data_IF_615513768277
#
_entry.id   IF_615513768277
#
_cell.length_a   1.000
_cell.length_b   1.000
_cell.length_c   1.000
_cell.angle_alpha   90.00
_cell.angle_beta   90.00
_cell.angle_gamma   90.00
#
_symmetry.space_group_name_H-M   'P 1'
#
loop_
_entity.id
_entity.type
_entity.pdbx_description
1 polymer ?
#
# COMPACT_ATOMS: atom_id res chain seq x y z
N UNK A 1 -19.28 -7.50 -19.06
CA UNK A 1 -17.51 -7.29 -19.98
C UNK A 1 -17.21 -5.83 -19.48
N UNK A 2 -16.28 -6.08 -18.20
CA UNK A 2 -15.99 -5.04 -17.58
C UNK A 2 -15.76 -3.63 -18.17
N UNK A 3 -16.05 -2.77 -17.69
CA UNK A 3 -16.23 -1.18 -18.47
C UNK A 3 -15.13 -0.43 -17.50
N UNK A 4 -14.26 -0.82 -17.40
CA UNK A 4 -13.13 -0.75 -16.89
C UNK A 4 -11.91 -0.04 -17.79
N UNK A 5 -12.16 0.63 -18.83
CA UNK A 5 -11.38 1.24 -19.63
C UNK A 5 -10.07 2.08 -19.10
N UNK A 6 -9.42 2.28 -20.09
CA UNK A 6 -8.40 3.72 -19.68
C UNK A 6 -8.60 5.15 -19.50
N UNK A 7 -9.93 5.28 -20.10
CA UNK A 7 -10.63 6.14 -20.18
C UNK A 7 -11.54 6.47 -19.49
N UNK A 8 -12.18 5.59 -18.52
CA UNK A 8 -12.60 5.18 -17.03
C UNK A 8 -12.35 5.85 -16.26
N UNK A 9 -10.92 4.98 -16.18
CA UNK A 9 -9.93 4.82 -14.86
C UNK A 9 -9.67 6.09 -14.63
N UNK A 10 -9.33 7.08 -16.24
CA UNK A 10 -8.83 8.55 -16.10
C UNK A 10 -9.74 9.33 -14.98
N UNK A 11 -11.16 9.16 -16.20
CA UNK A 11 -12.38 10.01 -15.30
C UNK A 11 -12.28 9.81 -13.87
N UNK A 12 -12.41 8.12 -13.57
CA UNK A 12 -12.98 8.18 -12.01
C UNK A 12 -11.65 9.04 -11.48
N UNK A 13 -10.16 8.71 -11.41
CA UNK A 13 -9.61 9.12 -10.84
C UNK A 13 -9.43 10.75 -10.73
N UNK A 14 -9.62 11.49 -12.12
CA UNK A 14 -10.00 12.87 -11.92
C UNK A 14 -11.22 13.09 -10.64
N UNK A 15 -12.08 12.86 -10.72
CA UNK A 15 -13.31 12.90 -9.69
C UNK A 15 -13.05 12.66 -8.05
N UNK A 16 -11.78 11.62 -7.96
CA UNK A 16 -11.55 11.91 -6.69
C UNK A 16 -10.86 13.11 -6.45
N UNK A 17 -10.32 13.28 -7.15
CA UNK A 17 -9.30 14.42 -6.40
C UNK A 17 -10.73 15.64 -6.25
N UNK A 18 -11.70 15.14 -6.42
CA UNK A 18 -12.97 16.54 -6.07
C UNK A 18 -13.17 16.00 -4.40
N UNK A 19 -12.74 14.87 -4.31
CA UNK A 19 -13.39 14.58 -2.69
C UNK A 19 -12.32 15.32 -1.86
N UNK A 20 -12.31 16.74 -1.30
CA UNK A 20 -11.86 17.57 -0.28
C UNK A 20 -12.17 17.33 1.47
N UNK A 21 -13.16 16.46 1.40
CA UNK A 21 -13.54 16.09 2.87
C UNK A 21 -13.54 14.53 2.70
N UNK A 22 -13.94 13.95 4.08
CA UNK A 22 -14.70 12.66 4.25
C UNK A 22 -15.73 12.74 4.00
N UNK A 23 -16.52 11.62 2.71
CA UNK A 23 -17.44 11.06 1.96
C UNK A 23 -17.51 9.85 3.22
N UNK A 24 -18.90 9.72 2.90
CA UNK A 24 -19.53 8.12 3.37
C UNK A 24 -20.73 7.81 2.67
N UNK A 25 -20.31 6.63 2.43
CA UNK A 25 -21.52 5.69 1.71
C UNK A 25 -21.44 4.23 2.40
N UNK A 26 -22.84 3.79 2.05
CA UNK A 26 -23.19 2.39 2.48
C UNK A 26 -23.46 1.49 1.37
N UNK A 27 -23.31 0.79 1.47
CA UNK A 27 -23.60 -1.01 0.83
C UNK A 27 -24.20 -1.83 1.40
N UNK A 28 -24.72 -2.59 0.23
CA UNK A 28 -25.08 -4.02 0.75
C UNK A 28 -24.77 -5.15 0.14
N UNK A 29 -24.21 -6.14 0.68
CA UNK A 29 -24.27 -7.58 0.00
C UNK A 29 -24.28 -8.64 1.05
N UNK A 30 -25.46 -9.47 0.12
CA UNK A 30 -25.33 -10.60 0.86
C UNK A 30 -26.50 -11.02 2.61
N UNK A 31 -27.05 -9.41 2.50
CA UNK A 31 -27.77 -8.71 3.52
C UNK A 31 -26.60 -8.22 4.80
N UNK A 32 -25.29 -8.15 4.65
CA UNK A 32 -24.26 -7.31 5.00
C UNK A 32 -24.78 -5.92 4.94
N UNK A 33 -24.41 -5.40 5.97
CA UNK A 33 -23.99 -3.42 5.63
C UNK A 33 -22.04 -3.33 5.42
N UNK A 34 -22.14 -2.47 4.40
CA UNK A 34 -20.43 -2.39 4.61
C UNK A 34 -20.65 -0.59 4.96
N UNK A 35 -19.99 -0.11 5.21
CA UNK A 35 -20.21 1.43 5.71
C UNK A 35 -18.70 1.58 5.17
N UNK A 36 -18.38 2.86 4.08
CA UNK A 36 -17.29 3.31 3.45
C UNK A 36 -17.31 4.54 4.16
N UNK A 37 -16.07 5.05 4.62
CA UNK A 37 -15.44 6.11 4.73
C UNK A 37 -14.43 6.25 3.92
N UNK A 38 -14.43 7.93 2.87
CA UNK A 38 -12.84 8.10 1.97
C UNK A 38 -12.04 8.89 2.81
N UNK A 39 -10.73 8.56 2.49
CA UNK A 39 -9.75 9.60 2.97
C UNK A 39 -9.30 10.14 1.40
N UNK A 40 -9.74 11.33 1.90
CA UNK A 40 -9.27 12.63 0.99
C UNK A 40 -7.43 12.42 0.65
N UNK A 41 -7.29 13.40 -0.57
CA UNK A 41 -6.07 13.69 -0.89
C UNK A 41 -5.16 14.61 -0.18
N UNK A 42 -5.53 15.35 0.95
CA UNK A 42 -5.16 16.62 1.73
C UNK A 42 -4.52 16.15 2.74
N UNK A 43 -3.29 16.68 3.07
CA UNK A 43 -3.04 16.09 4.49
C UNK A 43 -3.22 17.43 5.23
N UNK A 44 -4.05 16.77 6.51
CA UNK A 44 -4.29 17.72 7.61
C UNK A 44 -3.48 18.19 8.83
N UNK A 45 -3.67 18.93 9.26
CA UNK A 45 -2.60 19.12 10.18
C UNK A 45 -2.99 18.48 11.82
N UNK A 46 -1.83 17.37 12.10
CA UNK A 46 -2.49 16.62 13.19
C UNK A 46 -3.03 17.49 14.60
N UNK A 47 -2.84 18.61 14.03
CA UNK A 47 -3.50 19.88 15.69
C UNK A 47 -4.81 19.98 15.66
N UNK A 48 -5.74 19.68 14.63
CA UNK A 48 -7.15 19.25 14.81
C UNK A 48 -7.59 17.76 14.62
N UNK A 49 -6.85 17.19 15.18
CA UNK A 49 -6.95 15.54 15.07
C UNK A 49 -8.43 15.18 15.83
N UNK A 50 -8.39 15.58 16.63
CA UNK A 50 -9.51 15.22 17.57
C UNK A 50 -10.84 16.04 16.82
N UNK A 51 -11.03 16.95 16.63
CA UNK A 51 -12.02 17.30 15.42
C UNK A 51 -12.68 16.45 14.38
N UNK A 52 -11.25 16.11 13.70
CA UNK A 52 -11.48 15.12 12.69
C UNK A 52 -12.84 14.35 12.66
N UNK A 53 -13.59 14.16 11.68
CA UNK A 53 -14.77 13.59 11.34
C UNK A 53 -14.63 11.99 11.46
N UNK A 54 -13.64 11.41 10.47
CA UNK A 54 -13.24 10.46 10.71
C UNK A 54 -12.83 10.24 11.70
N UNK A 55 -12.18 10.44 12.42
CA UNK A 55 -12.02 9.55 13.88
C UNK A 55 -13.44 9.62 14.95
N UNK A 56 -13.89 10.73 14.93
CA UNK A 56 -14.99 10.71 15.50
C UNK A 56 -16.39 9.50 15.10
N UNK A 57 -16.10 9.68 13.84
CA UNK A 57 -17.26 8.07 12.93
C UNK A 57 -16.11 6.39 13.14
N UNK A 58 -14.92 6.79 13.31
CA UNK A 58 -14.15 5.24 13.65
C UNK A 58 -14.18 5.60 15.49
N UNK A 59 -14.52 6.36 16.31
CA UNK A 59 -14.71 6.12 17.97
C UNK A 59 -16.23 5.40 18.14
N UNK A 60 -17.67 5.49 16.88
CA UNK A 60 -18.44 5.08 17.40
C UNK A 60 -18.90 4.41 16.32
N UNK A 61 -17.96 3.47 16.25
CA UNK A 61 -18.46 2.48 15.25
C UNK A 61 -19.02 1.14 16.09
N UNK A 62 -19.87 0.49 15.68
CA UNK A 62 -20.64 -0.50 16.09
C UNK A 62 -19.56 -1.74 16.19
N UNK A 63 -20.02 -2.80 16.87
CA UNK A 63 -19.00 -3.77 16.90
C UNK A 63 -18.94 -4.67 15.34
N UNK A 64 -18.50 -3.99 14.40
CA UNK A 64 -18.25 -4.33 13.13
C UNK A 64 -16.81 -4.81 12.90
N UNK A 65 -16.46 -5.43 11.82
CA UNK A 65 -14.94 -5.40 11.35
C UNK A 65 -14.23 -4.50 10.91
N UNK A 66 -13.54 -3.74 11.36
CA UNK A 66 -12.83 -2.81 10.71
C UNK A 66 -11.42 -2.97 9.56
N UNK A 67 -12.45 -2.76 8.28
CA UNK A 67 -10.91 -2.71 7.44
C UNK A 67 -10.23 -1.56 6.63
N UNK A 68 -9.05 -0.78 6.80
CA UNK A 68 -8.20 -0.34 6.43
C UNK A 68 -7.30 -0.19 4.93
N UNK A 69 -7.64 0.31 4.34
CA UNK A 69 -6.90 0.15 2.88
C UNK A 69 -5.27 0.65 2.91
N UNK A 70 -4.65 -0.07 3.69
CA UNK A 70 -3.46 -0.24 4.04
C UNK A 70 -2.62 -1.54 3.34
N UNK A 71 -1.13 -1.34 2.64
CA UNK A 71 -0.81 -2.06 2.53
C UNK A 71 -0.42 -3.64 3.28
N UNK A 72 -0.62 -5.19 3.27
CA UNK A 72 -0.65 -5.94 3.97
C UNK A 72 -0.27 -6.79 4.36
N UNK A 73 1.07 -7.47 3.11
CA UNK A 73 2.14 -7.41 3.85
C UNK A 73 3.40 -7.08 4.52
N UNK A 74 3.45 -5.51 3.48
CA UNK A 74 4.40 -4.70 4.54
C UNK A 74 4.18 -4.52 5.61
N UNK A 75 3.02 -3.94 6.04
CA UNK A 75 2.53 -3.54 7.59
C UNK A 75 3.02 -5.08 8.57
N UNK A 76 2.22 -6.04 7.91
CA UNK A 76 2.51 -6.88 8.54
C UNK A 76 3.82 -7.72 9.20
N UNK A 77 4.72 -7.11 8.10
CA UNK A 77 6.11 -7.67 8.46
C UNK A 77 6.61 -6.68 9.48
N UNK A 78 6.30 -5.27 8.87
CA UNK A 78 6.56 -4.80 10.53
C UNK A 78 5.97 -4.82 11.26
N UNK A 79 5.05 -5.06 11.69
CA UNK A 79 4.55 -5.66 12.81
C UNK A 79 5.36 -6.55 13.36
N UNK A 80 5.30 -7.64 12.67
CA UNK A 80 6.23 -8.95 13.48
C UNK A 80 7.39 -8.51 13.54
N UNK A 81 8.60 -8.03 13.21
CA UNK A 81 10.15 -7.19 13.08
C UNK A 81 9.54 -6.27 14.51
N UNK A 82 9.07 -5.52 14.56
CA UNK A 82 8.69 -5.14 16.01
C UNK A 82 8.66 -5.71 16.94
N UNK A 83 7.52 -6.56 17.13
CA UNK A 83 7.64 -7.81 18.06
C UNK A 83 8.98 -8.54 18.24
N UNK A 84 9.33 -8.74 17.40
CA UNK A 84 10.50 -9.14 17.66
C UNK A 84 11.90 -8.89 18.19
N UNK A 85 12.22 -7.43 17.46
CA UNK A 85 13.17 -6.88 18.54
C UNK A 85 12.51 -6.57 20.19
N UNK A 86 11.35 -5.95 20.25
CA UNK A 86 11.02 -6.56 21.35
C UNK A 86 11.21 -7.64 22.39
N UNK A 87 10.78 -8.77 22.28
CA UNK A 87 10.95 -9.93 22.24
C UNK A 87 12.26 -10.01 22.35
N UNK A 88 13.17 -9.61 21.52
CA UNK A 88 15.26 -9.72 22.12
C UNK A 88 15.32 -9.04 22.94
N UNK A 89 14.73 -7.66 23.40
CA UNK A 89 14.74 -6.77 24.56
C UNK A 89 14.16 -7.36 25.55
N UNK A 90 13.05 -7.97 25.68
CA UNK A 90 12.40 -8.24 26.66
C UNK A 90 12.10 -9.87 27.06
N UNK A 91 13.08 -10.65 27.35
CA UNK A 91 13.01 -12.10 26.19
C UNK A 91 11.91 -12.73 27.48
N UNK A 92 11.79 -12.90 28.53
CA UNK A 92 10.93 -12.64 29.63
C UNK A 92 9.17 -12.62 29.57
N UNK A 93 8.67 -11.97 28.37
CA UNK A 93 7.75 -11.47 28.02
C UNK A 93 6.59 -12.29 27.15
N UNK A 94 7.75 -13.25 26.37
CA UNK A 94 7.16 -14.37 25.42
C UNK A 94 7.62 -15.28 25.05
N UNK A 95 7.00 -16.58 24.50
CA UNK A 95 7.96 -17.48 23.81
C UNK A 95 8.15 -16.95 21.92
N UNK A 96 9.77 -16.67 21.83
CA UNK A 96 9.21 -16.25 20.06
C UNK A 96 8.46 -17.71 19.52
N UNK A 97 7.62 -16.74 18.55
CA UNK A 97 7.47 -17.77 17.53
C UNK A 97 8.41 -17.50 16.12
N UNK A 98 8.84 -18.50 15.74
CA UNK A 98 9.67 -18.94 14.71
C UNK A 98 9.32 -18.26 13.42
N UNK A 99 10.08 -17.66 12.57
CA UNK A 99 9.93 -17.43 10.66
C UNK A 99 8.65 -16.21 10.70
N UNK A 100 8.96 -15.37 10.30
CA UNK A 100 7.76 -14.04 9.73
C UNK A 100 7.77 -13.71 8.60
N UNK A 101 7.61 -15.10 7.78
CA UNK A 101 8.20 -14.99 6.59
C UNK A 101 6.79 -15.13 5.29
N UNK A 102 6.57 -14.10 4.48
CA UNK A 102 5.63 -14.74 3.51
C UNK A 102 6.28 -14.94 2.60
N UNK A 103 6.16 -16.64 1.76
CA UNK A 103 6.63 -17.69 0.60
C UNK A 103 5.72 -16.80 0.00
N UNK A 104 4.61 -16.58 -0.30
CA UNK A 104 3.90 -16.13 -1.37
C UNK A 104 3.65 -14.53 -1.23
N UNK A 105 3.59 -13.98 -2.38
CA UNK A 105 2.84 -12.35 -2.92
C UNK A 105 1.56 -12.71 -2.53
N UNK A 106 0.61 -13.11 -2.25
CA UNK A 106 -0.25 -13.23 -2.46
C UNK A 106 -1.12 -13.59 -1.00
N UNK A 107 -2.15 -13.22 -0.64
CA UNK A 107 -2.99 -13.70 0.51
C UNK A 107 -3.42 -15.00 0.02
N UNK A 108 -3.24 -15.80 1.77
CA UNK A 108 -3.86 -17.22 1.36
C UNK A 108 -5.41 -17.13 2.12
N UNK A 109 -5.33 -16.13 3.30
CA UNK A 109 -6.41 -16.54 4.56
C UNK A 109 -6.66 -14.41 4.72
N UNK A 110 -7.78 -14.28 5.05
CA UNK A 110 -7.92 -12.68 5.26
C UNK A 110 -7.59 -12.59 6.48
N UNK A 111 -7.57 -13.49 7.75
CA UNK A 111 -6.69 -13.45 9.17
C UNK A 111 -5.40 -13.11 8.89
N UNK A 112 -4.69 -13.56 7.72
CA UNK A 112 -3.01 -13.20 7.68
C UNK A 112 -3.11 -11.23 7.67
N UNK A 113 -4.15 -11.13 6.98
CA UNK A 113 -4.36 -9.31 6.98
C UNK A 113 -4.94 -8.76 8.38
N UNK A 114 -4.97 -9.42 9.46
CA UNK A 114 -5.20 -8.90 10.59
C UNK A 114 -4.15 -8.00 11.49
N UNK A 115 -4.08 -7.07 11.89
CA UNK A 115 -3.40 -6.43 12.57
C UNK A 115 -3.33 -6.05 14.16
N UNK A 116 -3.18 -7.23 14.35
CA UNK A 116 -2.79 -7.78 15.62
C UNK A 116 -1.77 -7.30 16.43
N UNK A 117 -1.81 -6.15 16.76
CA UNK A 117 -1.07 -5.79 18.11
C UNK A 117 -1.11 -5.76 19.50
N UNK A 118 -0.03 -6.67 20.26
CA UNK A 118 0.10 -6.16 21.42
C UNK A 118 -0.17 -5.11 22.26
N UNK A 119 -0.86 -4.04 22.12
CA UNK A 119 -0.88 -2.28 22.95
C UNK A 119 0.90 -1.90 23.41
N UNK A 120 1.11 -3.19 24.65
CA UNK A 120 1.51 -3.26 25.81
C UNK A 120 3.00 -2.90 24.84
N UNK A 121 3.54 -3.57 23.77
CA UNK A 121 4.93 -3.98 23.35
C UNK A 121 5.22 -2.73 22.91
N UNK A 122 4.34 -1.61 22.29
CA UNK A 122 4.97 -0.33 21.34
C UNK A 122 4.98 0.75 22.28
N UNK A 123 4.43 0.65 23.70
CA UNK A 123 4.79 1.99 25.04
C UNK A 123 6.46 1.97 25.38
N UNK A 124 6.89 2.66 24.41
CA UNK A 124 8.16 2.75 24.79
C UNK A 124 8.59 3.94 25.46
N UNK A 125 7.37 4.29 25.53
CA UNK A 125 7.03 5.46 27.06
C UNK A 125 5.56 4.90 27.64
N UNK A 126 5.40 5.32 29.18
CA UNK A 126 4.10 4.53 29.67
C UNK A 126 3.38 6.02 29.52
N UNK A 127 3.33 6.69 28.34
CA UNK A 127 2.07 7.72 27.78
C UNK A 127 1.19 7.04 27.79
N UNK A 128 0.17 7.94 28.47
CA UNK A 128 -1.09 7.75 28.05
C UNK A 128 -1.89 8.78 27.19
N UNK A 129 -0.73 9.50 26.59
CA UNK A 129 -1.10 11.16 25.62
C UNK A 129 -1.49 10.58 23.89
N UNK A 130 -2.56 10.39 23.17
CA UNK A 130 -2.63 9.79 21.91
C UNK A 130 -2.18 10.01 20.92
N UNK A 131 -1.79 11.29 21.23
CA UNK A 131 -0.84 11.74 20.09
C UNK A 131 0.59 11.35 19.85
N UNK A 132 0.80 11.30 20.87
CA UNK A 132 2.19 10.79 21.29
C UNK A 132 2.52 9.05 20.59
N UNK A 133 1.29 8.17 21.22
CA UNK A 133 1.29 7.16 20.69
C UNK A 133 0.79 6.59 19.21
N UNK A 134 0.12 7.49 18.66
CA UNK A 134 0.03 7.43 17.03
C UNK A 134 1.09 7.85 16.56
N UNK A 135 2.24 9.03 16.97
CA UNK A 135 3.52 9.60 16.36
C UNK A 135 4.24 8.33 16.17
N UNK A 136 4.38 7.57 17.65
CA UNK A 136 5.14 6.17 17.78
C UNK A 136 4.85 5.14 16.63
N UNK A 137 3.08 4.93 16.54
CA UNK A 137 3.13 4.25 15.75
C UNK A 137 3.20 4.23 14.47
N UNK A 138 3.36 5.45 14.06
CA UNK A 138 3.15 6.06 12.30
C UNK A 138 4.88 5.32 12.91
N UNK A 139 5.80 5.99 13.16
CA UNK A 139 6.96 6.11 13.07
C UNK A 139 7.53 4.93 13.20
N UNK A 140 7.62 4.12 14.14
CA UNK A 140 7.95 2.39 14.09
C UNK A 140 7.36 1.16 13.59
N UNK A 141 5.99 1.93 13.10
CA UNK A 141 5.30 0.43 12.68
C UNK A 141 4.65 0.46 11.76
N UNK A 142 3.80 1.44 11.21
CA UNK A 142 2.95 2.25 9.75
C UNK A 142 4.58 2.20 8.88
N UNK A 143 5.29 3.32 9.64
CA UNK A 143 6.54 3.71 8.66
C UNK A 143 6.52 5.15 8.35
N UNK A 144 7.43 5.58 8.36
CA UNK A 144 7.98 7.11 7.51
C UNK A 144 7.61 6.95 6.36
N UNK A 145 7.56 6.50 5.06
CA UNK A 145 6.84 6.08 4.30
C UNK A 145 6.08 7.30 4.01
N UNK A 146 6.28 8.33 3.45
CA UNK A 146 5.05 9.70 3.50
C UNK A 146 4.12 8.71 2.75
N UNK A 147 2.45 7.99 3.37
CA UNK A 147 1.55 8.02 2.56
C UNK A 147 1.04 8.41 1.52
N UNK A 148 0.66 8.16 0.15
CA UNK A 148 0.25 9.31 -0.64
C UNK A 148 -1.78 9.89 0.23
N UNK A 149 -2.17 9.03 0.93
CA UNK A 149 -3.24 9.42 2.15
C UNK A 149 -2.87 9.47 3.19
N UNK A 150 -2.21 10.26 3.93
CA UNK A 150 -2.20 10.92 5.54
C UNK A 150 -3.21 10.24 6.36
N UNK A 151 -4.78 10.25 6.02
CA UNK A 151 -5.88 9.41 6.89
C UNK A 151 -5.55 8.04 7.12
N UNK A 152 -4.92 7.10 6.13
CA UNK A 152 -5.16 5.88 6.30
C UNK A 152 -4.24 5.43 6.91
N UNK A 153 -3.01 6.05 7.36
CA UNK A 153 -1.87 5.99 8.46
C UNK A 153 -2.54 6.29 9.68
N UNK A 154 -3.36 7.35 10.12
CA UNK A 154 -3.95 7.78 11.20
C UNK A 154 -4.77 6.56 11.93
N UNK A 155 -5.71 6.66 10.95
CA UNK A 155 -6.74 5.56 10.90
C UNK A 155 -6.26 4.25 11.21
N UNK A 156 -5.23 3.82 10.47
CA UNK A 156 -4.90 2.72 11.45
C UNK A 156 -4.27 2.69 12.62
N UNK A 157 -3.77 3.77 12.88
CA UNK A 157 -3.12 4.19 14.21
C UNK A 157 -4.07 3.74 15.30
N UNK A 158 -5.09 4.72 15.16
CA UNK A 158 -6.64 4.61 16.35
C UNK A 158 -7.23 3.57 16.48
N UNK A 159 -7.62 2.89 15.32
CA UNK A 159 -8.13 1.99 15.07
C UNK A 159 -7.52 0.82 15.89
N UNK A 160 -5.82 1.08 15.87
CA UNK A 160 -5.18 -0.30 17.00
C UNK A 160 -5.43 0.13 18.18
N UNK A 161 -5.24 1.06 18.57
CA UNK A 161 -5.21 1.88 19.93
C UNK A 161 -6.66 1.34 21.00
N UNK A 162 -7.73 1.34 19.71
CA UNK A 162 -9.39 0.69 20.03
C UNK A 162 -9.19 -0.83 20.32
N UNK A 163 -8.00 -1.51 20.08
CA UNK A 163 -8.20 -2.98 20.13
C UNK A 163 -8.88 -2.98 19.41
N UNK A 164 -9.42 -2.68 17.58
CA UNK A 164 -10.16 -3.22 16.97
C UNK A 164 -9.48 -4.36 16.57
N UNK A 165 -8.11 -4.38 16.46
CA UNK A 165 -7.56 -5.19 15.35
C UNK A 165 -7.96 -5.51 14.02
N UNK A 166 -8.03 -4.28 13.24
CA UNK A 166 -8.07 -3.75 11.73
C UNK A 166 -7.75 -5.11 10.72
N UNK A 167 -8.69 -5.26 9.28
CA UNK A 167 -8.34 -5.94 8.65
C UNK A 167 -7.36 -4.89 7.76
N UNK A 168 -6.10 -5.31 6.84
CA UNK A 168 -5.83 -4.34 6.31
C UNK A 168 -5.97 -4.91 4.54
N UNK A 169 -7.03 -3.95 3.97
CA UNK A 169 -7.24 -4.38 2.66
C UNK A 169 -6.97 -3.27 1.20
N UNK A 170 -5.91 -3.70 0.95
CA UNK A 170 -4.98 -3.67 -0.14
C UNK A 170 -4.15 -4.62 -0.78
N UNK A 171 -3.51 -4.20 -2.25
CA UNK A 171 -3.30 -5.36 -2.87
C UNK A 171 -1.54 -5.93 -2.13
N UNK A 172 -1.27 -6.49 -1.96
CA UNK A 172 -0.08 -7.03 -1.63
C UNK A 172 1.07 -6.23 -2.84
N UNK A 173 2.18 -5.88 -2.25
CA UNK A 173 3.09 -4.73 -2.95
C UNK A 173 3.64 -5.72 -3.93
N UNK A 174 4.30 -6.77 -3.55
CA UNK A 174 5.12 -8.23 -4.27
C UNK A 174 4.37 -8.58 -5.22
N UNK A 175 2.79 -8.47 -4.92
CA UNK A 175 1.77 -9.35 -5.76
C UNK A 175 1.27 -8.19 -7.03
N UNK A 176 1.51 -6.98 -6.43
CA UNK A 176 0.63 -5.96 -7.37
C UNK A 176 1.99 -5.28 -8.31
N UNK A 177 3.55 -5.47 -7.93
CA UNK A 177 4.14 -5.09 -8.82
C UNK A 177 4.58 -6.38 -9.96
N UNK A 178 4.67 -7.93 -9.15
CA UNK A 178 4.41 -8.70 -10.35
C UNK A 178 3.68 -9.02 -11.61
N UNK A 179 2.10 -8.32 -11.32
CA UNK A 179 1.02 -8.17 -12.09
C UNK A 179 1.76 -7.10 -13.11
N UNK A 180 1.82 -5.90 -12.62
CA UNK A 180 2.59 -4.96 -13.75
C UNK A 180 3.64 -5.31 -14.21
N UNK A 181 5.03 -6.02 -13.77
CA UNK A 181 5.69 -6.67 -14.64
C UNK A 181 5.30 -7.52 -15.26
N UNK A 182 4.41 -8.35 -15.27
CA UNK A 182 3.79 -9.16 -16.29
C UNK A 182 3.16 -8.87 -16.88
N UNK A 183 2.03 -7.47 -17.09
CA UNK A 183 1.69 -7.11 -18.10
C UNK A 183 1.69 -6.12 -18.86
N UNK A 184 3.25 -5.83 -18.67
CA UNK A 184 3.98 -4.74 -19.36
C UNK A 184 5.35 -5.67 -20.37
N UNK A 185 5.78 -4.97 -21.62
CA UNK A 185 6.88 -5.04 -21.85
C UNK A 185 8.04 -4.09 -21.08
N UNK A 186 9.54 -4.17 -21.48
CA UNK A 186 10.42 -3.68 -21.09
C UNK A 186 10.33 -2.04 -21.47
N UNK A 187 9.96 -1.66 -22.85
CA UNK A 187 10.31 -0.75 -23.52
C UNK A 187 8.43 0.18 -23.02
N UNK A 188 7.50 -0.74 -22.64
CA UNK A 188 6.16 0.06 -22.11
C UNK A 188 6.82 0.69 -20.63
N UNK A 189 7.22 -0.16 -19.49
CA UNK A 189 7.51 0.42 -18.39
C UNK A 189 8.69 1.19 -18.59
N UNK A 190 9.58 1.45 -19.39
CA UNK A 190 10.38 2.39 -19.84
C UNK A 190 9.47 3.86 -20.72
N UNK A 191 8.64 3.94 -21.49
CA UNK A 191 8.17 4.85 -21.75
C UNK A 191 7.06 5.28 -20.77
N UNK A 192 6.42 4.86 -19.37
CA UNK A 192 5.93 5.27 -18.53
C UNK A 192 7.23 5.72 -17.70
N UNK A 193 7.81 5.02 -17.27
CA UNK A 193 9.00 5.91 -16.58
C UNK A 193 9.48 7.03 -17.12
N UNK A 194 9.82 7.50 -18.39
CA UNK A 194 10.44 8.94 -19.00
C UNK A 194 9.32 9.72 -19.36
N UNK A 195 7.69 8.94 -18.98
CA UNK A 195 7.01 10.24 -19.51
C UNK A 195 6.55 10.47 -17.68
N UNK A 196 6.48 9.89 -16.42
CA UNK A 196 6.54 10.42 -15.27
C UNK A 196 7.54 11.28 -14.78
N UNK A 197 8.61 11.18 -15.56
CA UNK A 197 10.22 12.21 -15.26
C UNK A 197 9.90 13.04 -16.31
N UNK A 198 9.31 13.20 -17.33
CA UNK A 198 9.58 14.50 -18.31
C UNK A 198 8.40 15.45 -17.64
N UNK A 199 6.97 14.74 -17.12
CA UNK A 199 6.13 15.64 -16.24
C UNK A 199 6.68 16.55 -15.12
N UNK A 200 7.41 15.64 -14.02
CA UNK A 200 8.00 16.22 -13.33
C UNK A 200 8.97 17.37 -13.76
N UNK A 201 9.63 17.06 -14.64
CA UNK A 201 10.19 18.38 -15.08
C UNK A 201 9.54 19.48 -15.73
N UNK A 202 8.58 19.06 -16.57
CA UNK A 202 7.49 20.21 -17.09
C UNK A 202 6.97 21.10 -15.68
N UNK A 203 6.45 20.29 -15.07
CA UNK A 203 5.55 20.97 -13.93
C UNK A 203 6.65 21.86 -12.93
N UNK A 204 7.79 22.12 -13.12
CA UNK A 204 8.60 23.09 -11.89
C UNK A 204 8.39 23.13 -10.94
N UNK A 205 7.70 22.13 -10.05
CA UNK A 205 7.27 21.57 -9.00
C UNK A 205 7.28 23.27 -8.34
N UNK A 206 6.39 24.05 -8.07
CA UNK A 206 6.20 24.77 -7.29
C UNK A 206 6.32 24.62 -5.93
N UNK A 207 7.22 25.54 -4.79
CA UNK A 207 7.93 24.95 -3.66
C UNK A 207 6.38 24.71 -2.57
N UNK A 208 4.93 25.82 -3.47
CA UNK A 208 3.60 25.52 -2.66
C UNK A 208 2.94 23.89 -2.80
N UNK A 209 3.26 23.43 -3.54
CA UNK A 209 2.77 21.80 -4.06
C UNK A 209 3.61 21.03 -3.60
N UNK A 210 3.87 20.83 -2.47
CA UNK A 210 4.24 19.55 -1.54
C UNK A 210 3.66 18.21 -2.75
N UNK A 211 4.41 17.62 -2.80
CA UNK A 211 3.94 15.89 -2.51
C UNK A 211 3.69 15.48 -4.52
N UNK A 212 3.93 16.03 -5.25
CA UNK A 212 3.86 14.94 -6.68
C UNK A 212 4.97 14.15 -6.24
N UNK A 213 4.81 13.18 -5.84
CA UNK A 213 6.01 12.09 -5.99
C UNK A 213 5.98 11.52 -7.11
N UNK A 214 7.00 10.83 -7.83
CA UNK A 214 7.03 9.93 -8.83
C UNK A 214 5.91 9.11 -9.04
N UNK A 215 5.75 8.40 -7.74
CA UNK A 215 4.74 7.47 -7.00
C UNK A 215 2.90 8.11 -7.81
N UNK A 216 2.81 9.04 -7.18
CA UNK A 216 1.87 10.56 -7.43
C UNK A 216 1.08 10.63 -8.80
N UNK A 217 2.27 11.33 -9.58
CA UNK A 217 2.29 11.34 -11.15
C UNK A 217 1.83 9.82 -11.59
N UNK A 218 2.47 8.97 -11.62
CA UNK A 218 2.17 7.53 -11.83
C UNK A 218 0.23 7.31 -12.07
N UNK A 219 0.16 7.59 -10.78
CA UNK A 219 -1.43 7.44 -10.64
C UNK A 219 -2.31 8.42 -11.52
N UNK A 220 -1.76 9.64 -11.69
CA UNK A 220 -2.66 10.65 -12.12
C UNK A 220 -2.09 10.66 -13.51
N UNK A 221 -1.08 10.43 -14.15
CA UNK A 221 -1.03 9.57 -15.55
C UNK A 221 -1.43 8.26 -16.21
N UNK A 222 -1.32 7.59 -15.84
CA UNK A 222 -1.28 6.10 -15.80
C UNK A 222 -2.31 5.37 -14.53
N UNK A 223 -3.61 6.35 -14.07
CA UNK A 223 -4.37 5.42 -13.30
C UNK A 223 -5.10 3.78 -13.41
N UNK A 224 -5.03 3.37 -14.68
CA UNK A 224 -5.41 2.35 -15.34
C UNK A 224 -4.31 1.38 -15.14
N UNK A 225 -3.09 1.91 -15.20
CA UNK A 225 -1.70 0.44 -14.04
C UNK A 225 -1.61 0.75 -12.89
N UNK A 226 -1.55 1.71 -12.48
CA UNK A 226 -1.47 1.86 -11.06
C UNK A 226 -2.59 1.92 -9.82
N UNK A 227 -3.71 2.10 -10.46
CA UNK A 227 -4.72 2.26 -8.96
C UNK A 227 -5.82 1.17 -9.76
N UNK A 228 -5.95 1.31 -11.21
CA UNK A 228 -7.21 -0.11 -11.29
C UNK A 228 -7.23 -1.31 -10.56
N UNK A 229 -5.85 -1.98 -10.57
CA UNK A 229 -5.48 -3.49 -10.04
C UNK A 229 -6.20 -3.09 -8.09
N UNK A 230 -6.04 -2.06 -7.68
CA UNK A 230 -5.58 -2.01 -6.62
C UNK A 230 -7.39 -1.41 -5.78
N UNK A 231 -7.73 -1.30 -6.63
CA UNK A 231 -9.40 -0.54 -6.63
C UNK A 231 -9.96 -2.33 -6.51
N UNK A 232 -9.54 -3.00 -7.55
CA UNK A 232 -10.30 -4.13 -8.18
C UNK A 232 -10.07 -5.32 -6.92
N UNK A 233 -8.72 -5.39 -6.39
CA UNK A 233 -8.42 -5.92 -5.51
C UNK A 233 -9.14 -5.79 -4.32
N UNK A 234 -9.26 -4.34 -3.72
CA UNK A 234 -9.68 -4.05 -2.16
C UNK A 234 -11.58 -4.35 -2.59
N UNK A 235 -11.96 -3.79 -3.84
CA UNK A 235 -13.75 -4.12 -3.96
C UNK A 235 -13.68 -6.02 -3.52
N UNK A 236 -13.37 -6.73 -4.31
CA UNK A 236 -13.31 -7.96 -4.38
C UNK A 236 -13.26 -8.42 -2.98
N UNK A 237 -11.88 -8.07 -2.30
CA UNK A 237 -11.87 -8.44 -1.01
C UNK A 237 -12.91 -7.89 -0.03
N UNK A 238 -13.39 -7.00 -0.13
CA UNK A 238 -14.09 -6.13 0.64
C UNK A 238 -15.74 -7.23 0.48
N UNK A 239 -16.01 -7.53 -0.71
CA UNK A 239 -17.11 -8.45 -0.95
C UNK A 239 -16.58 -9.82 -0.14
N UNK A 240 -15.87 -10.53 -0.10
CA UNK A 240 -15.51 -11.36 0.47
C UNK A 240 -15.90 -11.37 1.79
N UNK A 241 -14.87 -10.61 2.67
CA UNK A 241 -15.57 -10.52 4.12
C UNK A 241 -16.92 -10.27 4.18
N UNK A 242 -17.31 -9.12 3.63
CA UNK A 242 -19.33 -9.19 3.59
C UNK A 242 -20.14 -9.93 3.40
N UNK A 243 -19.60 -11.16 2.67
CA UNK A 243 -20.72 -12.28 3.01
C UNK A 243 -21.19 -13.10 4.38
N UNK A 244 -19.81 -12.31 5.39
CA UNK A 244 -19.99 -12.92 6.62
C UNK A 244 -19.98 -11.66 7.63
N UNK A 245 -19.68 -10.65 7.83
CA UNK A 245 -19.28 -9.35 8.64
C UNK A 245 -20.17 -8.34 8.05
N UNK A 246 -20.66 -7.12 8.97
CA UNK A 246 -20.98 -5.78 9.06
C UNK A 246 -19.30 -5.73 8.69
N UNK A 247 -19.00 -4.49 7.97
CA UNK A 247 -17.72 -3.85 7.70
C UNK A 247 -17.96 -2.06 8.06
N UNK A 248 -17.04 -1.50 8.61
CA UNK A 248 -16.38 -0.61 7.92
C UNK A 248 -15.00 -0.12 7.75
N UNK A 249 -15.22 0.16 6.31
CA UNK A 249 -14.04 0.78 5.52
C UNK A 249 -13.66 1.65 5.44
N UNK A 250 -11.94 2.26 5.81
CA UNK A 250 -11.36 3.58 5.64
C UNK A 250 -10.52 3.33 4.02
N UNK A 251 -11.15 4.19 3.47
CA UNK A 251 -10.63 3.90 2.19
C UNK A 251 -10.19 5.07 1.33
N UNK A 252 -9.01 4.90 0.38
CA UNK A 252 -8.33 6.34 -0.15
C UNK A 252 -9.93 6.63 -1.27
N UNK A 253 -9.82 7.94 -1.81
CA UNK A 253 -10.53 8.80 -2.60
C UNK A 253 -11.07 8.30 -3.74
N UNK A 254 -9.38 7.62 -4.75
CA UNK A 254 -9.82 6.98 -5.64
C UNK A 254 -11.17 5.58 -5.57
N UNK A 255 -10.07 4.59 -4.54
CA UNK A 255 -11.05 3.50 -4.55
C UNK A 255 -12.48 3.98 -3.97
N UNK A 256 -13.05 4.73 -3.16
CA UNK A 256 -14.13 5.08 -2.97
C UNK A 256 -15.27 5.61 -3.90
N UNK A 257 -14.41 6.34 -5.03
CA UNK A 257 -15.40 6.83 -6.44
C UNK A 257 -15.27 5.54 -7.39
N UNK A 258 -14.17 4.32 -7.33
CA UNK A 258 -14.35 2.89 -7.99
C UNK A 258 -15.72 2.01 -7.13
N UNK A 259 -15.61 2.12 -6.05
CA UNK A 259 -16.69 1.39 -5.36
C UNK A 259 -18.43 2.30 -5.87
N UNK A 260 -18.11 3.34 -5.49
CA UNK A 260 -19.56 4.14 -5.89
C UNK A 260 -19.81 4.00 -7.38
N UNK A 261 -19.10 3.79 -8.31
CA UNK A 261 -19.46 3.24 -9.29
C UNK A 261 -19.65 2.15 -10.29
N UNK A 262 -19.03 0.81 -9.02
CA UNK A 262 -18.73 -0.30 -9.47
C UNK A 262 -19.28 -1.31 -8.60
N UNK A 263 -19.65 -1.08 -6.92
CA UNK A 263 -19.95 -1.66 -6.29
C UNK A 263 -21.40 -2.81 -6.95
N UNK A 264 -22.14 -2.71 -8.05
CA UNK A 264 -23.07 -3.55 -8.50
C UNK A 264 -22.27 -4.60 -9.06
N UNK A 265 -21.22 -4.66 -9.62
CA UNK A 265 -20.12 -5.58 -10.54
C UNK A 265 -20.00 -6.95 -9.69
N UNK A 266 -20.20 -7.77 -10.23
CA UNK A 266 -19.46 -9.37 -9.53
C UNK A 266 -18.18 -9.95 -9.89
N UNK A 267 -17.47 -9.34 -8.85
CA UNK A 267 -15.74 -9.67 -8.90
C UNK A 267 -15.46 -10.99 -7.93
N UNK A 268 -14.76 -11.82 -8.93
CA UNK A 268 -13.89 -13.17 -7.77
C UNK A 268 -13.01 -12.14 -6.78
N UNK A 269 -12.98 -12.42 -5.90
CA UNK A 269 -11.25 -12.20 -5.26
C UNK A 269 -9.98 -12.93 -5.68
N UNK A 270 -10.32 -14.50 -6.03
CA UNK A 270 -9.14 -15.27 -6.26
C UNK A 270 -9.10 -14.72 -7.84
N UNK A 271 -9.69 -14.12 -8.69
CA UNK A 271 -8.97 -13.77 -10.06
C UNK A 271 -7.85 -12.59 -9.52
N UNK A 272 -8.02 -11.44 -8.73
CA UNK A 272 -7.72 -10.27 -8.12
C UNK A 272 -6.33 -10.45 -7.41
N UNK A 273 -6.24 -11.90 -6.34
CA UNK A 273 -5.47 -12.30 -5.48
C UNK A 273 -4.80 -13.36 -5.73
N UNK A 274 -4.36 -13.42 -7.16
CA UNK A 274 -3.20 -14.36 -8.42
C UNK A 274 -2.47 -13.58 -8.83
N UNK A 275 -0.61 -14.36 -9.00
CA UNK A 275 0.41 -13.38 -9.88
C UNK A 275 -0.03 -13.96 -11.30
N UNK A 276 -0.07 -13.09 -12.15
CA UNK A 276 -0.01 -12.97 -13.66
C UNK A 276 1.22 -14.04 -13.98
N UNK A 277 1.11 -15.06 -14.80
CA UNK A 277 2.02 -15.77 -15.10
C UNK A 277 3.17 -14.96 -16.00
N UNK A 278 4.51 -15.39 -15.54
CA UNK A 278 5.98 -14.51 -16.42
C UNK A 278 5.61 -15.04 -18.22
N UNK A 279 6.07 -13.80 -18.40
CA UNK A 279 6.05 -13.79 -19.87
C UNK A 279 7.20 -14.87 -20.27
N UNK A 280 7.39 -15.90 -20.96
CA UNK A 280 8.30 -17.05 -21.57
C UNK A 280 9.39 -15.79 -22.15
N UNK A 281 9.27 -14.56 -22.84
CA UNK A 281 10.29 -13.78 -23.65
C UNK A 281 11.18 -12.89 -22.40
N UNK A 282 10.92 -12.73 -21.18
CA UNK A 282 11.35 -11.99 -20.09
C UNK A 282 12.94 -12.81 -19.66
N UNK A 283 14.06 -12.05 -19.84
CA UNK A 283 15.28 -12.66 -18.98
C UNK A 283 15.10 -12.50 -17.83
N UNK A 284 15.68 -13.11 -16.94
CA UNK A 284 16.26 -12.53 -15.11
C UNK A 284 16.18 -11.27 -15.53
N UNK A 285 16.96 -10.34 -16.13
CA UNK A 285 18.25 -9.22 -16.72
C UNK A 285 16.92 -8.27 -16.79
N UNK A 286 16.12 -8.51 -17.59
CA UNK A 286 14.65 -8.11 -17.80
C UNK A 286 13.98 -7.28 -16.55
N UNK A 287 13.80 -8.42 -15.88
CA UNK A 287 13.02 -8.84 -14.76
C UNK A 287 13.38 -7.65 -13.77
N UNK A 288 14.60 -7.63 -13.45
CA UNK A 288 15.68 -6.70 -12.85
C UNK A 288 15.36 -5.68 -12.99
N UNK A 289 15.11 -5.07 -14.38
CA UNK A 289 15.41 -3.83 -14.76
C UNK A 289 14.13 -3.33 -14.69
N UNK A 290 12.79 -4.42 -14.88
CA UNK A 290 11.32 -3.72 -14.55
C UNK A 290 11.22 -3.86 -13.30
N UNK A 291 11.71 -4.66 -12.64
CA UNK A 291 10.95 -4.23 -11.13
C UNK A 291 12.50 -2.68 -10.51
N UNK A 292 13.31 -2.53 -11.19
CA UNK A 292 14.26 -1.42 -10.83
C UNK A 292 13.16 0.34 -11.00
N UNK A 293 12.70 -0.28 -12.61
CA UNK A 293 12.03 1.01 -12.91
C UNK A 293 10.74 1.05 -11.89
N UNK A 294 9.74 0.07 -11.66
CA UNK A 294 8.56 0.40 -10.73
C UNK A 294 9.11 1.14 -9.10
N UNK A 295 10.04 0.12 -8.59
CA UNK A 295 10.80 1.13 -7.36
C UNK A 295 11.15 2.36 -7.57
N UNK A 296 11.83 2.81 -8.63
CA UNK A 296 12.02 4.54 -8.78
C UNK A 296 11.32 5.42 -9.11
N UNK A 297 10.00 4.35 -9.57
CA UNK A 297 8.95 5.42 -10.10
C UNK A 297 7.90 5.62 -8.44
N UNK A 298 7.45 4.50 -8.02
CA UNK A 298 6.66 4.01 -6.46
C UNK A 298 7.31 4.01 -5.28
N UNK A 299 8.60 4.49 -5.41
CA UNK A 299 8.98 4.61 -4.72
C UNK A 299 8.90 3.75 -3.08
N UNK A 300 8.68 2.79 -3.42
CA UNK A 300 8.33 1.85 -2.35
C UNK A 300 8.96 1.29 -1.81
N UNK A 301 10.40 0.92 -2.00
CA UNK A 301 11.43 0.27 -1.30
C UNK A 301 11.33 -0.70 -0.97
N UNK A 302 10.54 -1.47 -1.90
CA UNK A 302 10.21 -2.94 -1.23
C UNK A 302 11.25 -3.92 -1.01
N UNK A 303 12.34 -3.85 -2.31
CA UNK A 303 13.13 -4.52 -2.46
C UNK A 303 14.43 -4.26 -1.28
N UNK A 304 14.66 -3.26 -0.35
CA UNK A 304 15.67 -3.08 0.59
C UNK A 304 14.44 -3.30 1.98
N UNK A 305 13.99 -4.36 1.94
CA UNK A 305 13.48 -4.10 3.50
C UNK A 305 13.78 -5.50 4.09
N UNK A 306 14.08 -5.06 5.88
CA UNK A 306 15.21 -5.87 5.88
C UNK A 306 13.95 -7.16 6.26
N UNK A 307 13.02 -7.13 6.26
CA UNK A 307 12.27 -8.27 6.23
C UNK A 307 12.00 -9.21 5.52
N UNK A 308 11.78 -8.51 4.11
CA UNK A 308 11.53 -9.11 2.81
C UNK A 308 13.14 -10.06 2.75
N UNK A 309 12.75 -11.83 2.75
CA UNK A 309 13.69 -12.69 2.72
C UNK A 309 14.11 -12.62 1.04
N UNK A 310 13.25 -13.09 -0.01
CA UNK A 310 13.12 -12.94 -1.54
C UNK A 310 12.32 -11.96 -1.57
N UNK A 311 13.75 -10.93 -2.13
CA UNK A 311 14.30 -9.63 -2.53
C UNK A 311 13.37 -9.87 -3.81
N UNK A 312 13.85 -10.71 -4.80
CA UNK A 312 12.99 -10.90 -6.09
C UNK A 312 12.40 -12.34 -6.16
N UNK A 313 11.20 -12.45 -5.53
CA UNK A 313 10.23 -13.71 -5.75
C UNK A 313 9.70 -14.11 -6.99
N UNK A 314 10.09 -12.53 -7.78
CA UNK A 314 9.41 -13.04 -9.40
C UNK A 314 10.22 -13.61 -10.21
N UNK A 315 11.46 -13.77 -9.82
CA UNK A 315 12.48 -14.31 -10.32
C UNK A 315 12.21 -16.36 -10.30
N UNK A 316 12.27 -16.55 -9.51
CA UNK A 316 12.27 -17.88 -8.88
C UNK A 316 12.14 -18.11 -7.01
N UNK A 317 11.92 -18.85 -6.68
CA UNK A 317 11.66 -19.54 -5.32
C UNK A 317 12.93 -19.25 -4.81
N UNK A 318 12.56 -19.11 -3.20
CA UNK A 318 13.80 -18.42 -2.82
C UNK A 318 14.65 -20.26 -2.25
N UNK A 319 14.39 -21.18 -2.49
CA UNK A 319 14.78 -22.80 -2.14
C UNK A 319 15.77 -22.90 -3.16
N UNK A 320 15.73 -22.48 -4.20
CA UNK A 320 16.47 -22.76 -5.93
C UNK A 320 17.34 -21.37 -6.34
N UNK A 321 17.51 -20.61 -5.23
CA UNK A 321 18.47 -19.50 -5.74
C UNK A 321 19.82 -19.83 -5.00
N UNK A 322 20.84 -20.00 -5.39
CA UNK A 322 22.28 -20.10 -4.77
C UNK A 322 22.54 -18.64 -4.18
N UNK A 323 23.51 -18.37 -3.33
CA UNK A 323 23.77 -17.18 -2.44
C UNK A 323 24.44 -16.54 -3.48
N UNK A 324 25.62 -17.01 -4.60
CA UNK A 324 26.21 -16.46 -5.58
C UNK A 324 25.29 -16.05 -6.45
N UNK A 325 23.87 -16.38 -7.65
CA UNK A 325 23.31 -16.18 -8.15
C UNK A 325 22.18 -14.61 -7.08
N UNK A 326 21.84 -14.80 -5.93
CA UNK A 326 21.60 -13.63 -5.00
C UNK A 326 21.95 -12.77 -5.24
N UNK A 327 23.03 -12.66 -4.76
CA UNK A 327 24.14 -11.58 -4.72
C UNK A 327 24.53 -11.27 -6.84
N UNK A 328 24.45 -11.80 -7.50
CA UNK A 328 24.56 -11.21 -8.64
C UNK A 328 23.25 -10.39 -9.69
N UNK A 329 22.18 -10.81 -8.80
CA UNK A 329 20.70 -10.66 -9.14
C UNK A 329 20.60 -9.26 -8.00
N UNK A 330 21.40 -9.29 -6.82
CA UNK A 330 21.17 -8.04 -6.01
C UNK A 330 21.95 -6.57 -6.93
N UNK A 331 23.12 -6.75 -7.59
CA UNK A 331 23.95 -6.07 -8.04
C UNK A 331 23.52 -5.74 -9.12
N UNK A 332 22.72 -6.53 -10.05
CA UNK A 332 22.64 -5.91 -11.39
C UNK A 332 20.97 -5.31 -10.81
N UNK A 333 20.14 -5.63 -10.35
CA UNK A 333 19.06 -4.53 -9.93
C UNK A 333 19.42 -3.38 -9.36
N UNK A 334 20.69 -2.78 -8.34
CA UNK A 334 21.15 -1.58 -7.98
C UNK A 334 22.00 -1.41 -8.85
N UNK A 335 22.50 -1.84 -10.71
CA UNK A 335 23.02 -0.83 -11.42
C UNK A 335 21.75 -0.44 -12.31
N UNK A 336 20.76 -0.89 -12.46
CA UNK A 336 19.07 -0.27 -13.12
C UNK A 336 18.69 0.29 -12.11
N UNK A 337 18.28 0.35 -10.41
CA UNK A 337 17.93 0.88 -9.56
C UNK A 337 19.30 2.53 -9.54
N UNK A 338 20.17 2.72 -9.70
CA UNK A 338 20.33 3.57 -9.59
C UNK A 338 20.42 4.67 -10.45
N UNK A 339 20.69 3.92 -11.88
CA UNK A 339 20.21 4.12 -13.28
C UNK A 339 18.69 5.37 -13.00
N UNK A 340 17.97 4.49 -12.43
CA UNK A 340 16.80 5.40 -12.79
C UNK A 340 16.21 6.34 -11.53
N UNK A 341 17.09 5.91 -10.64
CA UNK A 341 16.64 6.58 -9.56
C UNK A 341 17.52 7.90 -9.31
N UNK A 342 18.35 7.69 -9.42
CA UNK A 342 19.24 9.42 -9.69
C UNK A 342 18.89 10.09 -10.37
N UNK A 343 17.91 10.26 -11.88
CA UNK A 343 17.35 10.61 -12.55
C UNK A 343 16.15 11.21 -11.80
N UNK A 344 15.63 10.50 -10.78
CA UNK A 344 14.67 10.70 -10.35
C UNK A 344 14.95 11.88 -8.79
N UNK A 345 15.91 11.46 -8.20
CA UNK A 345 16.73 12.13 -7.12
C UNK A 345 16.65 13.93 -7.35
N UNK A 346 17.29 13.81 -8.56
CA UNK A 346 17.89 14.85 -8.63
C UNK A 346 16.87 15.79 -9.19
N UNK A 347 15.49 15.96 -9.06
CA UNK A 347 14.15 16.61 -8.81
C UNK A 347 14.23 16.87 -7.83
N UNK A 348 14.15 15.90 -6.49
CA UNK A 348 13.77 16.03 -5.27
C UNK A 348 14.64 17.45 -4.36
N UNK A 349 15.85 16.66 -4.94
CA UNK A 349 16.95 18.06 -4.22
C UNK A 349 17.21 19.52 -4.60
N UNK A 350 16.37 19.61 -6.17
CA UNK A 350 16.25 20.82 -6.20
C UNK A 350 15.25 22.00 -5.83
N UNK A 351 14.29 21.45 -5.33
CA UNK A 351 13.13 21.61 -4.39
C UNK A 351 13.12 22.08 -2.68
N UNK A 352 14.48 21.82 -2.25
CA UNK A 352 14.95 21.67 -0.85
C UNK A 352 16.32 22.90 -0.66
N UNK A 353 16.44 23.13 -2.06
CA UNK A 353 18.29 24.23 -1.83
C UNK A 353 17.70 25.46 -2.13
N UNK A 354 16.94 26.11 -2.56
CA UNK A 354 16.64 27.55 -2.67
C UNK A 354 15.11 27.82 -1.55
#
# INVERSE_FOLDING_TARGET
MLSWTKEVCFNMYKLSKLIKHVETAEFMHKGNKLTVLSAPDITVDFEKFHEEPLLKLLVDLPNNLVCIQHNPIKTMLRFRHAGFKFIEKYPQHTKPKESFEFELPYIQDWQECRAVLPLHQYLKEETDNPEILVKNMISNIIGRDAPRFPYINDSLAVTMLKKCDPVLIDIPEPLFRMNIVNSYSLDGLKLIYKTVVSNLKKNKMDETELHSTGNGLAHDIFPGVFQKERDLFTLSFLKLLLEKYNITAVVSAPTYVAMTCFWEEEFNFSDFNKALERNDEDSDDNLLEKHAILDAIMNSKCWNEKFMMNRFCYIDKMANISEGKKNEMQETFLKYYKEYNSEMEAFAEQTVGE
#
